data_IF_049223044107
#
_entry.id   IF_049223044107
#
_cell.length_a   1.000
_cell.length_b   1.000
_cell.length_c   1.000
_cell.angle_alpha   90.00
_cell.angle_beta   90.00
_cell.angle_gamma   90.00
#
_symmetry.space_group_name_H-M   'P 1'
#
loop_
_entity.id
_entity.type
_entity.pdbx_description
1 polymer ?
#
# COMPACT_ATOMS: atom_id res chain seq x y z
N UNK A 1 -7.54 -7.66 4.45
CA UNK A 1 -6.03 -8.10 4.07
C UNK A 1 -5.56 -7.57 3.29
N UNK A 2 -4.25 -7.14 2.73
CA UNK A 2 -3.49 -6.50 1.78
C UNK A 2 -2.03 -6.93 1.68
N UNK A 3 -1.72 -7.21 0.28
CA UNK A 3 -0.56 -7.85 -0.03
C UNK A 3 -0.65 -8.00 -1.60
N UNK A 4 0.28 -8.22 -2.14
CA UNK A 4 0.73 -8.78 -3.52
C UNK A 4 1.19 -10.09 -3.42
N UNK A 5 1.28 -11.33 -3.91
CA UNK A 5 2.05 -12.26 -4.60
C UNK A 5 2.29 -12.64 -5.49
N UNK A 6 4.22 -12.45 -5.59
CA UNK A 6 5.08 -12.70 -6.70
C UNK A 6 4.93 -14.49 -6.78
N UNK A 7 4.56 -14.64 -7.95
CA UNK A 7 4.21 -16.07 -8.60
C UNK A 7 5.82 -16.64 -9.72
N UNK A 8 6.67 -17.61 -8.94
CA UNK A 8 7.70 -18.04 -9.74
C UNK A 8 7.77 -18.25 -10.91
N UNK A 9 6.71 -19.42 -11.30
CA UNK A 9 6.36 -19.44 -12.47
C UNK A 9 6.32 -18.53 -13.09
N UNK A 10 5.36 -18.10 -13.44
CA UNK A 10 4.76 -17.38 -13.93
C UNK A 10 5.61 -16.10 -13.99
N UNK A 11 6.53 -15.66 -13.65
CA UNK A 11 7.26 -14.69 -13.43
C UNK A 11 6.49 -13.08 -13.24
N UNK A 12 5.15 -13.04 -12.31
CA UNK A 12 4.04 -12.30 -12.50
C UNK A 12 4.14 -12.17 -10.85
N UNK A 13 3.26 -10.77 -10.65
CA UNK A 13 2.48 -10.51 -9.54
C UNK A 13 1.38 -10.02 -9.74
N UNK A 14 0.67 -11.30 -8.65
CA UNK A 14 -1.08 -11.46 -8.41
C UNK A 14 -1.14 -10.71 -7.37
N UNK A 15 -3.08 -9.53 -7.78
CA UNK A 15 -3.29 -9.50 -6.39
C UNK A 15 -4.27 -10.44 -5.74
N UNK A 16 -4.33 -10.23 -4.57
CA UNK A 16 -5.29 -11.18 -3.54
C UNK A 16 -6.67 -11.65 -4.29
N UNK A 17 -7.66 -10.66 -5.28
CA UNK A 17 -8.89 -11.02 -6.08
C UNK A 17 -7.82 -11.94 -7.12
N UNK A 18 -6.66 -11.86 -7.61
CA UNK A 18 -6.35 -12.31 -9.28
C UNK A 18 -6.30 -13.50 -8.31
N UNK A 19 -5.54 -13.97 -7.72
CA UNK A 19 -5.42 -15.18 -7.01
C UNK A 19 -6.40 -16.48 -6.73
N UNK A 20 -7.39 -15.61 -5.71
CA UNK A 20 -8.83 -15.73 -5.97
C UNK A 20 -9.41 -16.40 -7.16
N UNK A 21 -9.56 -15.61 -8.08
CA UNK A 21 -10.06 -16.19 -9.10
C UNK A 21 -9.05 -17.57 -10.23
N UNK A 22 -8.07 -17.11 -9.79
CA UNK A 22 -7.27 -18.18 -10.46
C UNK A 22 -7.81 -20.33 -10.03
N UNK A 23 -7.91 -19.79 -8.30
CA UNK A 23 -8.26 -21.25 -7.69
C UNK A 23 -9.64 -21.44 -8.21
N UNK A 24 -11.25 -20.35 -8.21
CA UNK A 24 -11.75 -20.65 -8.32
C UNK A 24 -12.66 -19.42 -9.15
N UNK A 25 -12.56 -19.41 -10.95
CA UNK A 25 -13.07 -18.92 -11.80
C UNK A 25 -14.78 -18.02 -11.62
N UNK A 26 -15.50 -18.70 -10.65
CA UNK A 26 -16.91 -18.33 -10.79
C UNK A 26 -16.72 -17.35 -9.47
N UNK A 27 -16.03 -17.27 -9.08
CA UNK A 27 -16.03 -16.17 -7.86
C UNK A 27 -16.05 -14.63 -8.00
N UNK A 28 -17.45 -14.32 -7.92
CA UNK A 28 -17.54 -12.47 -7.74
C UNK A 28 -16.96 -12.02 -6.98
N UNK A 29 -15.78 -11.16 -7.12
CA UNK A 29 -15.15 -11.03 -5.95
C UNK A 29 -15.11 -9.47 -5.58
N UNK A 30 -15.45 -8.54 -4.55
CA UNK A 30 -15.47 -7.64 -4.37
C UNK A 30 -13.84 -7.47 -3.19
N UNK A 31 -13.40 -6.28 -3.54
CA UNK A 31 -12.61 -5.61 -2.47
C UNK A 31 -12.72 -4.55 -2.21
N UNK A 32 -12.46 -4.38 -0.26
CA UNK A 32 -12.74 -3.24 0.52
C UNK A 32 -11.50 -2.63 1.08
N UNK A 33 -11.50 -1.41 0.29
CA UNK A 33 -9.89 -0.85 0.81
C UNK A 33 -10.17 0.81 1.51
N UNK A 34 -9.16 1.45 1.77
CA UNK A 34 -9.05 2.69 2.13
C UNK A 34 -8.54 3.02 3.54
N UNK A 35 -8.35 3.96 4.17
CA UNK A 35 -8.30 4.49 5.41
C UNK A 35 -9.51 4.00 6.69
N UNK A 36 -8.56 2.67 7.54
CA UNK A 36 -9.77 2.61 8.40
C UNK A 36 -9.01 2.15 9.66
N UNK A 37 -8.69 3.10 10.86
CA UNK A 37 -8.40 2.65 11.90
C UNK A 37 -9.10 1.77 12.99
N UNK A 38 -8.90 1.02 13.41
CA UNK A 38 -9.95 0.54 14.44
C UNK A 38 -10.39 0.63 15.73
N UNK A 39 -9.24 1.64 16.08
CA UNK A 39 -9.85 2.33 17.17
C UNK A 39 -11.15 3.71 17.24
N UNK A 40 -10.92 4.23 15.87
CA UNK A 40 -11.33 5.37 15.58
C UNK A 40 -12.95 5.01 15.17
N UNK A 41 -12.92 3.79 14.28
CA UNK A 41 -13.98 3.33 13.61
C UNK A 41 -15.22 2.54 15.06
N UNK A 42 -13.93 1.96 16.07
CA UNK A 42 -14.93 1.63 17.34
C UNK A 42 -15.43 2.32 18.43
N UNK A 43 -14.60 3.97 17.86
CA UNK A 43 -15.54 4.94 18.89
C UNK A 43 -16.58 5.65 17.69
N UNK A 44 -17.19 5.06 16.67
CA UNK A 44 -17.87 5.58 15.79
C UNK A 44 -17.32 6.90 14.61
N UNK A 45 -15.95 7.01 14.56
CA UNK A 45 -15.45 8.68 14.21
C UNK A 45 -16.02 8.03 12.72
N UNK A 46 -16.25 9.81 11.77
CA UNK A 46 -16.30 9.20 10.80
C UNK A 46 -15.02 8.36 9.78
N UNK A 47 -15.24 7.58 9.02
CA UNK A 47 -14.56 6.74 8.25
C UNK A 47 -15.08 6.35 6.74
N UNK A 48 -14.23 7.23 5.92
CA UNK A 48 -15.05 6.46 4.45
C UNK A 48 -13.67 5.45 4.03
N UNK A 49 -14.30 4.50 3.19
CA UNK A 49 -13.84 3.38 2.48
C UNK A 49 -14.10 3.06 1.23
N UNK A 50 -13.21 2.38 0.31
CA UNK A 50 -13.72 2.18 -0.90
C UNK A 50 -14.88 1.09 -1.52
N UNK A 51 -15.03 0.39 -2.17
CA UNK A 51 -15.75 -0.87 -2.42
C UNK A 51 -15.53 -0.98 -3.57
N UNK A 52 -14.73 -1.78 -4.59
CA UNK A 52 -13.96 -2.36 -5.75
C UNK A 52 -14.61 -3.85 -6.27
N UNK A 53 -15.50 -3.33 -7.18
CA UNK A 53 -15.52 -4.83 -7.94
C UNK A 53 -15.93 -4.03 -9.63
N UNK A 54 -15.72 -5.25 -10.45
CA UNK A 54 -15.68 -5.09 -12.06
C UNK A 54 -17.07 -4.63 -12.25
N UNK A 55 -18.27 -4.93 -11.81
CA UNK A 55 -19.49 -4.86 -11.81
C UNK A 55 -20.24 -3.68 -10.40
N UNK A 56 -20.47 -2.77 -11.09
CA UNK A 56 -20.41 -1.49 -9.97
C UNK A 56 -21.73 -1.63 -9.31
N UNK A 57 -22.90 -2.69 -9.83
CA UNK A 57 -23.98 -2.98 -9.20
C UNK A 57 -23.97 -3.51 -7.88
N UNK A 58 -22.86 -4.26 -8.15
CA UNK A 58 -22.12 -5.58 -7.06
C UNK A 58 -21.52 -4.68 -5.91
N UNK A 59 -21.07 -3.74 -6.41
CA UNK A 59 -20.41 -2.73 -5.39
C UNK A 59 -20.95 -1.95 -4.49
N UNK A 60 -21.66 -1.41 -5.58
CA UNK A 60 -23.25 -0.49 -4.42
C UNK A 60 -24.04 -1.11 -4.08
N UNK A 61 -24.12 -2.44 -3.79
CA UNK A 61 -25.27 -3.43 -3.20
C UNK A 61 -24.84 -4.20 -2.01
N UNK A 62 -23.47 -4.03 -1.93
CA UNK A 62 -22.57 -4.49 -0.73
C UNK A 62 -22.56 -3.02 -0.14
N UNK A 63 -22.09 -2.13 -0.63
CA UNK A 63 -21.74 -1.02 -0.17
C UNK A 63 -23.11 -0.23 1.02
N UNK A 64 -24.09 -0.72 0.11
CA UNK A 64 -25.38 -0.72 0.71
C UNK A 64 -25.93 -1.14 2.17
N UNK A 65 -25.02 -2.34 2.33
CA UNK A 65 -25.08 -3.41 3.26
C UNK A 65 -24.31 -3.29 4.26
N UNK A 66 -23.36 -2.85 4.79
CA UNK A 66 -22.04 -2.19 5.47
C UNK A 66 -21.87 -0.52 5.94
N UNK A 67 -22.88 -0.13 5.10
CA UNK A 67 -22.74 1.51 5.15
C UNK A 67 -23.50 2.13 6.44
N UNK A 68 -22.94 2.94 7.10
CA UNK A 68 -23.69 3.44 8.24
C UNK A 68 -23.40 4.78 8.26
N UNK A 69 -24.15 5.19 9.64
CA UNK A 69 -23.94 7.27 9.75
C UNK A 69 -22.33 7.80 9.60
N UNK A 70 -21.75 6.63 10.04
CA UNK A 70 -20.06 7.24 10.21
C UNK A 70 -18.78 5.83 9.41
N UNK A 71 -19.62 5.54 8.63
CA UNK A 71 -19.06 4.56 7.69
C UNK A 71 -19.18 4.36 6.33
N UNK A 72 -18.29 5.21 5.37
CA UNK A 72 -19.34 6.24 4.00
C UNK A 72 -18.59 5.44 2.99
N UNK A 73 -19.42 4.86 2.53
CA UNK A 73 -18.49 3.98 1.22
C UNK A 73 -18.76 4.84 -0.36
N UNK A 74 -17.43 4.64 -0.69
CA UNK A 74 -17.04 5.07 -2.23
C UNK A 74 -17.11 4.20 -2.99
N UNK A 75 -17.39 3.63 -4.47
CA UNK A 75 -17.85 2.65 -5.25
C UNK A 75 -16.55 3.01 -6.37
N UNK A 76 -15.85 1.94 -6.86
CA UNK A 76 -14.53 1.84 -7.60
C UNK A 76 -15.62 0.30 -8.88
N UNK A 77 -14.96 0.37 -10.09
CA UNK A 77 -14.41 -0.87 -11.13
C UNK A 77 -13.36 -1.03 -11.41
N UNK A 78 -12.12 -0.08 -10.42
CA UNK A 78 -10.97 -0.13 -10.52
C UNK A 78 -10.19 -1.28 -9.22
N UNK A 79 -10.91 -2.49 -9.91
CA UNK A 79 -10.50 -3.79 -8.70
C UNK A 79 -8.75 -4.14 -8.38
N UNK A 80 -8.37 -3.89 -9.61
CA UNK A 80 -6.91 -3.92 -9.61
C UNK A 80 -5.93 -2.58 -9.25
N UNK A 81 -6.32 -1.65 -9.53
CA UNK A 81 -5.85 0.40 -8.89
C UNK A 81 -6.12 0.04 -7.53
N UNK A 82 -7.55 -0.66 -6.81
CA UNK A 82 -7.93 -0.16 -5.70
C UNK A 82 -6.84 -1.06 -4.91
N UNK A 83 -6.60 -2.76 -5.14
CA UNK A 83 -5.37 -3.82 -4.54
C UNK A 83 -4.20 -2.93 -4.60
N UNK A 84 -3.80 -2.82 -5.83
CA UNK A 84 -2.18 -2.30 -5.70
C UNK A 84 -1.80 -1.20 -5.58
N UNK A 85 -2.42 0.19 -4.94
CA UNK A 85 -2.53 1.17 -4.25
C UNK A 85 -2.44 1.11 -2.56
N UNK A 86 -3.27 -0.05 -2.32
CA UNK A 86 -3.75 -0.36 -1.29
C UNK A 86 -2.37 -0.99 0.00
N UNK A 87 -1.82 -1.90 -1.30
CA UNK A 87 -0.39 -2.49 -0.65
C UNK A 87 0.70 -2.02 -0.91
N UNK A 88 0.94 -1.11 -2.23
CA UNK A 88 2.25 -0.39 -1.98
C UNK A 88 2.21 0.63 -1.12
N UNK A 89 1.74 1.20 -0.41
CA UNK A 89 1.26 2.53 0.58
C UNK A 89 2.10 2.18 1.37
N UNK A 90 1.87 0.98 1.80
CA UNK A 90 2.51 0.61 3.18
C UNK A 90 4.44 0.46 3.01
N UNK A 91 5.10 -0.09 1.59
CA UNK A 91 5.97 0.87 1.57
C UNK A 91 6.86 2.72 1.45
N UNK A 92 5.39 3.10 0.57
CA UNK A 92 5.78 4.84 0.94
C UNK A 92 5.45 5.21 1.80
N UNK A 93 4.48 4.82 2.99
CA UNK A 93 4.28 5.05 4.46
C UNK A 93 5.37 4.50 5.25
N UNK A 94 6.35 3.85 4.85
CA UNK A 94 8.12 3.92 5.59
C UNK A 94 9.14 5.04 4.68
N UNK A 95 9.17 4.83 3.20
CA UNK A 95 9.72 6.54 2.64
C UNK A 95 9.31 7.52 3.23
N UNK A 96 8.20 8.08 3.67
CA UNK A 96 7.60 9.30 3.62
C UNK A 96 8.01 9.25 5.46
N UNK A 97 7.75 8.39 6.47
CA UNK A 97 8.32 8.69 7.34
C UNK A 97 9.71 8.52 7.81
N UNK A 98 10.74 8.10 6.98
CA UNK A 98 11.89 8.37 6.62
C UNK A 98 12.70 10.26 6.69
N UNK A 99 11.16 10.86 6.67
CA UNK A 99 11.71 12.44 5.89
C UNK A 99 12.56 13.20 7.13
N UNK A 100 12.41 13.01 8.41
CA UNK A 100 12.56 13.37 9.56
C UNK A 100 12.17 14.86 9.83
N UNK A 101 11.71 16.04 9.21
CA UNK A 101 11.27 16.41 9.05
C UNK A 101 9.78 16.81 7.54
N UNK A 102 8.81 17.77 8.69
CA UNK A 102 7.62 18.00 7.53
C UNK A 102 7.95 18.36 6.07
N UNK A 103 8.81 18.92 5.93
CA UNK A 103 9.14 19.55 4.53
C UNK A 103 9.81 18.44 3.61
N UNK A 104 10.61 17.37 4.48
CA UNK A 104 10.98 16.56 3.91
C UNK A 104 9.85 15.25 3.32
N UNK A 105 9.77 14.79 4.38
CA UNK A 105 8.37 14.14 4.26
C UNK A 105 7.36 14.69 3.33
N UNK A 106 7.22 15.62 3.19
CA UNK A 106 5.92 16.26 2.16
C UNK A 106 6.54 15.88 0.61
N UNK A 107 8.01 16.15 0.23
CA UNK A 107 8.63 16.22 -0.69
C UNK A 107 8.46 14.63 -1.31
N UNK A 108 8.34 13.64 -0.42
CA UNK A 108 8.58 12.09 -0.43
C UNK A 108 7.67 11.77 -0.43
N UNK A 109 6.25 12.20 0.42
CA UNK A 109 5.01 11.90 -0.39
C UNK A 109 4.25 12.66 -1.24
N UNK A 110 4.74 13.95 -2.06
CA UNK A 110 4.38 14.28 -3.70
C UNK A 110 5.09 13.30 -4.02
N UNK A 111 6.49 12.48 -4.16
CA UNK A 111 6.96 12.13 -5.02
C UNK A 111 6.62 10.45 -5.28
N UNK A 112 6.38 9.98 -3.85
CA UNK A 112 5.81 8.71 -3.75
C UNK A 112 4.02 8.78 -4.26
N UNK A 113 3.28 9.50 -4.52
CA UNK A 113 2.24 9.82 -5.62
C UNK A 113 2.28 9.16 -6.90
N UNK A 114 3.38 9.77 -7.56
CA UNK A 114 3.64 9.85 -8.42
C UNK A 114 4.99 8.67 -8.89
N UNK A 115 5.26 7.70 -8.17
CA UNK A 115 5.84 6.73 -8.51
C UNK A 115 4.43 5.32 -8.29
N UNK A 116 3.33 5.90 -7.45
CA UNK A 116 2.23 4.87 -7.06
C UNK A 116 1.70 5.10 -8.33
N UNK A 117 1.12 5.86 -9.17
CA UNK A 117 0.72 6.23 -10.13
C UNK A 117 1.20 5.32 -11.71
N UNK A 118 2.45 5.44 -11.34
CA UNK A 118 3.65 4.51 -12.56
C UNK A 118 3.57 3.30 -12.45
N UNK A 119 3.36 3.13 -11.06
CA UNK A 119 3.06 1.44 -10.80
C UNK A 119 1.64 0.81 -10.60
N UNK A 120 0.71 1.72 -10.46
CA UNK A 120 -0.66 1.23 -10.83
C UNK A 120 -1.16 0.84 -12.42
N UNK A 121 -0.65 2.00 -12.87
CA UNK A 121 -0.96 1.50 -14.39
C UNK A 121 -0.09 0.49 -14.97
N UNK A 122 1.07 -0.02 -15.04
CA UNK A 122 2.10 -0.97 -15.15
C UNK A 122 1.05 -2.01 -14.94
N UNK A 123 0.33 -2.22 -13.72
CA UNK A 123 -0.41 -3.42 -13.10
C UNK A 123 -1.43 -3.49 -13.85
N UNK A 124 -2.44 -2.51 -15.36
CA UNK A 124 -3.23 -2.15 -15.59
C UNK A 124 -4.82 -1.57 -14.78
N UNK A 125 -4.29 -0.90 -13.44
CA UNK A 125 -4.82 -0.05 -13.22
C UNK A 125 -4.90 1.17 -13.17
N UNK A 126 -6.07 2.06 -12.86
CA UNK A 126 -6.05 3.43 -13.58
C UNK A 126 -5.34 4.39 -12.27
N UNK A 127 -4.94 5.07 -13.08
CA UNK A 127 -3.85 5.92 -12.13
C UNK A 127 -4.92 7.21 -11.33
N UNK A 128 -5.97 7.36 -11.41
CA UNK A 128 -6.64 7.97 -10.60
C UNK A 128 -7.31 7.33 -9.38
N UNK A 129 -6.82 5.97 -9.63
CA UNK A 129 -7.39 5.33 -8.56
C UNK A 129 -6.70 5.97 -6.78
N UNK A 130 -5.38 6.47 -8.00
CA UNK A 130 -4.03 6.37 -7.09
C UNK A 130 -4.55 7.54 -6.16
N UNK A 131 -5.36 8.63 -6.60
CA UNK A 131 -5.96 9.88 -6.00
C UNK A 131 -7.32 9.60 -5.08
N UNK A 132 -7.85 8.52 -5.10
CA UNK A 132 -8.66 8.26 -4.09
C UNK A 132 -8.18 7.35 -2.62
N UNK A 133 -9.25 7.05 -1.55
CA UNK A 133 -8.94 6.47 -0.85
C UNK A 133 -8.36 5.18 -0.45
N UNK A 134 -7.96 4.42 -1.63
CA UNK A 134 -7.56 3.56 -1.56
C UNK A 134 -5.96 3.74 -1.76
N UNK A 135 -5.81 4.81 -2.39
CA UNK A 135 -4.37 5.35 -2.43
C UNK A 135 -4.01 6.69 -1.28
N UNK A 136 -3.96 7.60 -2.22
CA UNK A 136 -3.84 8.63 -0.85
C UNK A 136 -4.14 9.24 0.25
N UNK A 137 -5.45 8.78 0.06
CA UNK A 137 -6.18 8.68 1.97
C UNK A 137 -5.73 7.74 2.72
N UNK A 138 -5.41 6.06 2.22
CA UNK A 138 -4.68 5.54 3.08
C UNK A 138 -3.34 5.45 3.72
N UNK A 139 -2.30 6.33 2.24
CA UNK A 139 -1.02 6.33 1.96
C UNK A 139 -1.21 7.62 3.36
N UNK A 140 -1.99 8.37 3.46
CA UNK A 140 -2.25 9.25 4.32
C UNK A 140 -2.28 9.30 5.75
N UNK A 141 -3.15 8.41 6.04
CA UNK A 141 -3.37 8.10 7.72
C UNK A 141 -2.08 6.68 7.71
N UNK A 142 -1.53 6.11 7.26
CA UNK A 142 -0.37 5.29 7.16
C UNK A 142 0.91 6.24 7.24
N UNK A 143 1.04 7.40 6.56
CA UNK A 143 2.01 8.18 6.86
C UNK A 143 1.87 9.28 8.09
N UNK A 144 0.62 9.13 8.88
CA UNK A 144 0.79 9.76 9.94
C UNK A 144 0.84 9.28 11.23
N UNK A 145 1.17 7.93 11.73
CA UNK A 145 1.62 7.41 12.52
C UNK A 145 1.58 5.70 12.68
N UNK A 146 1.64 5.36 11.37
CA UNK A 146 1.44 3.86 11.30
C UNK A 146 2.99 3.01 11.51
N UNK A 147 2.57 1.84 11.37
CA UNK A 147 3.63 0.68 12.48
C UNK A 147 5.00 0.60 10.92
N UNK A 148 4.93 1.46 9.37
CA UNK A 148 5.76 1.49 8.78
C UNK A 148 5.95 2.89 8.91
N UNK A 149 5.28 3.86 9.06
CA UNK A 149 6.01 5.08 9.24
C UNK A 149 6.67 5.13 10.08
N UNK A 150 6.47 4.56 11.41
CA UNK A 150 7.52 4.70 12.68
C UNK A 150 8.87 3.76 12.02
N UNK A 151 8.72 2.65 11.42
CA UNK A 151 10.07 2.06 10.88
C UNK A 151 10.62 3.03 9.94
N UNK A 152 10.28 3.37 9.10
CA UNK A 152 10.78 4.77 8.18
C UNK A 152 11.17 5.65 9.06
N UNK A 153 10.79 6.44 9.97
CA UNK A 153 11.26 6.81 10.49
C UNK A 153 12.70 6.54 11.44
N UNK A 154 13.00 5.18 12.24
CA UNK A 154 13.85 4.68 12.57
C UNK A 154 15.10 4.79 11.30
N UNK A 155 14.72 4.26 10.00
CA UNK A 155 15.46 4.35 8.97
C UNK A 155 16.07 5.77 8.64
N UNK A 156 15.28 7.13 8.87
CA UNK A 156 15.82 8.06 8.62
C UNK A 156 16.83 8.69 9.81
N UNK A 157 16.39 7.88 10.80
CA UNK A 157 17.56 8.43 11.74
C UNK A 157 18.93 7.59 11.57
N UNK A 158 18.81 6.96 10.64
CA UNK A 158 19.71 6.76 10.28
C UNK A 158 20.18 4.69 11.16
N UNK A 159 19.17 4.39 11.75
CA UNK A 159 19.26 3.01 11.98
C UNK A 159 19.18 2.06 10.43
N UNK A 160 19.83 0.50 10.18
CA UNK A 160 19.75 -0.45 9.39
C UNK A 160 18.54 -0.87 9.70
N UNK A 161 17.47 -1.44 8.63
CA UNK A 161 16.16 -2.50 9.51
C UNK A 161 16.47 -2.92 10.69
N UNK A 162 16.99 -4.32 10.15
CA UNK A 162 17.28 -4.88 11.44
C UNK A 162 17.62 -4.78 12.81
N UNK A 163 18.20 -3.33 13.10
CA UNK A 163 18.91 -2.55 14.07
C UNK A 163 17.55 -2.40 14.55
N UNK A 164 16.74 -1.45 13.92
CA UNK A 164 15.83 -0.51 14.06
C UNK A 164 14.30 -1.69 14.58
N UNK A 165 14.16 -3.10 14.02
CA UNK A 165 13.43 -3.73 14.35
C UNK A 165 13.59 -4.70 15.59
N UNK A 166 14.78 -4.77 15.75
CA UNK A 166 15.19 -5.29 16.79
C UNK A 166 14.67 -4.60 17.92
N UNK A 167 15.49 -3.31 18.29
CA UNK A 167 15.35 -2.28 19.55
C UNK A 167 14.29 -1.33 19.63
N UNK A 168 13.68 -1.49 18.69
CA UNK A 168 12.28 -0.66 18.88
C UNK A 168 10.95 -0.85 18.29
N UNK A 169 10.71 -2.15 17.98
CA UNK A 169 9.65 -3.15 16.90
C UNK A 169 9.86 -4.53 17.25
N UNK A 170 10.41 -4.87 18.28
CA UNK A 170 10.28 -6.52 18.11
C UNK A 170 8.98 -7.43 17.78
N UNK A 171 7.75 -6.68 18.24
CA UNK A 171 6.53 -7.58 17.86
C UNK A 171 5.92 -7.06 17.19
N UNK A 172 6.68 -5.46 16.81
CA UNK A 172 5.61 -4.95 15.58
C UNK A 172 5.59 -5.97 14.47
N UNK A 173 4.69 -6.44 13.39
CA UNK A 173 4.45 -6.42 12.21
C UNK A 173 4.82 -5.19 11.43
N UNK A 174 5.98 -5.08 10.24
CA UNK A 174 6.25 -4.28 8.99
C UNK A 174 5.69 -4.76 7.94
N UNK A 175 4.82 -4.44 7.28
CA UNK A 175 3.84 -5.26 6.14
C UNK A 175 4.45 -4.65 5.38
N UNK A 176 4.72 -2.85 5.03
CA UNK A 176 5.80 -2.77 3.62
C UNK A 176 7.36 -3.72 3.88
N UNK A 177 8.00 -3.80 4.79
CA UNK A 177 8.49 -5.00 4.46
C UNK A 177 8.37 -6.00 3.91
N UNK A 178 7.69 -6.89 4.69
CA UNK A 178 6.96 -8.06 4.58
C UNK A 178 6.65 -8.12 2.40
N UNK A 179 6.50 -7.08 2.22
CA UNK A 179 5.59 -6.70 1.16
C UNK A 179 7.01 -6.49 0.05
N UNK A 180 8.05 -5.63 0.51
CA UNK A 180 9.16 -5.60 -0.44
C UNK A 180 9.94 -6.75 -0.49
N UNK A 181 10.17 -7.99 0.25
CA UNK A 181 10.75 -9.66 -0.43
C UNK A 181 9.88 -9.91 -1.20
N UNK A 182 8.83 -9.94 -0.81
CA UNK A 182 7.65 -10.80 -1.98
C UNK A 182 7.97 -10.80 -3.09
N UNK A 183 7.99 -8.70 -3.38
CA UNK A 183 7.63 -8.49 -4.71
C UNK A 183 9.06 -7.41 -5.34
N UNK A 184 10.25 -7.93 -4.32
CA UNK A 184 11.72 -7.02 -4.95
C UNK A 184 12.12 -7.54 -6.11
N UNK A 185 12.16 -8.96 -6.47
CA UNK A 185 12.64 -9.80 -7.87
C UNK A 185 11.76 -8.91 -8.95
N UNK A 186 10.56 -8.99 -8.94
CA UNK A 186 9.91 -8.90 -9.59
C UNK A 186 9.99 -6.78 -10.06
N UNK A 187 10.32 -6.20 -9.53
CA UNK A 187 10.63 -4.67 -9.37
C UNK A 187 11.21 -4.12 -10.00
N UNK A 188 12.74 -4.90 -9.29
CA UNK A 188 14.04 -4.85 -9.77
C UNK A 188 14.24 -5.34 -11.46
N UNK A 189 13.58 -6.47 -11.53
CA UNK A 189 13.74 -6.86 -13.50
C UNK A 189 12.69 -6.06 -13.87
N UNK A 190 11.77 -6.09 -14.15
CA UNK A 190 10.67 -5.42 -14.62
C UNK A 190 10.28 -3.83 -14.79
N UNK A 191 10.96 -3.31 -13.80
CA UNK A 191 10.56 -1.32 -13.98
C UNK A 191 11.71 -0.76 -14.31
N UNK A 192 11.57 0.35 -15.04
CA UNK A 192 12.54 1.32 -15.27
C UNK A 192 12.66 1.73 -13.69
N UNK A 193 14.21 1.67 -13.80
CA UNK A 193 14.62 1.83 -12.15
C UNK A 193 14.06 3.58 -11.84
N UNK A 194 14.75 4.68 -13.02
CA UNK A 194 14.62 5.89 -12.53
C UNK A 194 13.35 6.28 -12.94
N UNK A 195 12.14 5.51 -13.01
CA UNK A 195 10.67 6.32 -12.70
C UNK A 195 10.14 5.73 -11.58
N UNK A 196 10.93 4.70 -10.50
CA UNK A 196 10.93 4.39 -9.12
C UNK A 196 11.54 4.39 -8.60
N UNK A 197 12.25 5.50 -8.07
CA UNK A 197 13.56 5.79 -7.54
C UNK A 197 13.43 5.75 -5.98
N UNK A 198 12.36 6.55 -5.67
CA UNK A 198 12.05 5.80 -3.75
C UNK A 198 12.16 4.43 -3.60
N UNK A 199 11.18 3.24 -4.20
CA UNK A 199 11.09 2.20 -3.89
C UNK A 199 12.00 1.56 -4.13
N UNK A 200 12.68 1.57 -5.59
CA UNK A 200 14.16 1.15 -5.60
C UNK A 200 14.92 1.07 -4.52
N UNK A 201 15.02 2.59 -4.14
CA UNK A 201 16.06 2.86 -2.47
C UNK A 201 15.47 1.70 -1.54
N UNK A 202 14.27 2.01 -1.45
CA UNK A 202 13.62 1.67 -0.24
C UNK A 202 14.10 -0.12 -0.28
N UNK A 203 13.57 -0.92 -1.09
CA UNK A 203 14.04 -2.15 -1.82
C UNK A 203 15.47 -2.62 -1.32
N UNK A 204 16.77 -1.17 -1.70
CA UNK A 204 17.93 -1.99 -1.58
C UNK A 204 18.40 -2.09 -0.02
N UNK A 205 17.88 -1.15 0.72
CA UNK A 205 18.22 -0.67 2.01
C UNK A 205 17.56 -1.78 2.88
N UNK A 206 16.36 -2.60 2.58
CA UNK A 206 16.07 -3.78 3.57
C UNK A 206 16.44 -4.76 2.84
N UNK A 207 16.23 -5.25 1.45
CA UNK A 207 17.39 -6.21 1.35
C UNK A 207 18.95 -6.34 1.52
N UNK A 208 19.69 -5.48 1.60
CA UNK A 208 21.38 -5.44 1.88
C UNK A 208 21.36 -4.74 3.36
N UNK A 209 20.13 -4.64 4.42
CA UNK A 209 20.08 -4.14 5.61
C UNK A 209 20.86 -2.84 5.69
N UNK A 210 21.26 -1.76 4.58
CA UNK A 210 22.05 -1.10 4.56
C UNK A 210 21.31 0.60 5.42
N UNK A 211 22.12 1.39 5.69
CA UNK A 211 21.12 2.71 6.00
C UNK A 211 20.14 3.58 5.07
N UNK A 212 19.27 4.08 4.81
CA UNK A 212 18.14 4.74 4.45
C UNK A 212 18.77 6.19 4.32
N UNK A 213 19.68 6.60 3.15
CA UNK A 213 20.46 7.74 2.70
C UNK A 213 19.53 8.01 1.35
N UNK A 214 18.83 9.91 1.69
CA UNK A 214 18.49 10.47 0.93
C UNK A 214 19.57 11.65 0.33
#
# INVERSE_FOLDING_TARGET
TKGLKYEKNSKKILTLSQQLSKENSNLNISVLKGPCLAKELARKSQTSVIVANKNIKVAKSIGKTISTKYYLIEYSKDVIGVEICSAIKNIYSMIIGSGQSLNKSSSLFQKSILEMKYITKYFKGREETVLSLAGIGDLYVSAAGGRNSKMGNYLGQGYSFKKAKQKFMPNDTVEGEQLIREIAPFILKKFNKNKIPLIIKMIKTILNNKKFIF
#
